data_IF_142910210562
#
_entry.id   IF_142910210562
#
_cell.length_a   1.000
_cell.length_b   1.000
_cell.length_c   1.000
_cell.angle_alpha   90.00
_cell.angle_beta   90.00
_cell.angle_gamma   90.00
#
_symmetry.space_group_name_H-M   'P 1'
#
loop_
_entity.id
_entity.type
_entity.pdbx_description
1 polymer ?
#
# COMPACT_ATOMS: atom_id res chain seq x y z
N UNK A 1 25.18 0.39 -0.70
CA UNK A 1 24.66 0.58 0.85
C UNK A 1 24.38 -0.50 1.09
N UNK A 2 24.26 -0.89 2.11
CA UNK A 2 23.50 -1.89 2.35
C UNK A 2 22.40 -2.43 3.41
N UNK A 3 21.52 -2.76 2.75
CA UNK A 3 19.94 -2.82 3.82
C UNK A 3 19.74 -2.87 5.24
N UNK A 4 19.08 -1.88 6.11
CA UNK A 4 19.24 -2.10 7.70
C UNK A 4 18.61 -3.30 7.59
N UNK A 5 19.24 -4.43 8.76
CA UNK A 5 18.67 -5.88 9.20
C UNK A 5 17.52 -5.52 9.97
N UNK A 6 16.71 -6.17 9.70
CA UNK A 6 15.45 -6.22 11.00
C UNK A 6 14.38 -5.54 10.52
N UNK A 7 14.16 -4.42 9.52
CA UNK A 7 13.32 -3.73 8.72
C UNK A 7 12.21 -4.52 7.75
N UNK A 8 10.74 -3.85 8.08
CA UNK A 8 9.58 -4.58 7.68
C UNK A 8 8.81 -3.72 6.76
N UNK A 9 8.16 -4.08 5.63
CA UNK A 9 6.87 -3.54 4.47
C UNK A 9 5.88 -3.65 4.70
N UNK A 10 5.01 -2.79 4.75
CA UNK A 10 3.50 -2.71 5.16
C UNK A 10 3.22 -3.47 3.82
N UNK A 11 2.09 -4.10 3.46
CA UNK A 11 1.22 -4.51 2.94
C UNK A 11 0.29 -4.30 2.38
N UNK A 12 -0.49 -3.60 2.31
CA UNK A 12 -2.30 -2.90 2.03
C UNK A 12 -2.70 -3.11 1.03
N UNK A 13 -3.10 -4.49 0.79
CA UNK A 13 -3.72 -5.56 0.11
C UNK A 13 -4.87 -5.57 -0.31
N UNK A 14 -5.91 -4.30 0.03
CA UNK A 14 -7.33 -4.53 -0.26
C UNK A 14 -8.06 -4.13 -1.14
N UNK A 15 -7.52 -4.26 -2.13
CA UNK A 15 -8.15 -3.55 -3.26
C UNK A 15 -10.00 -4.69 -3.60
N UNK A 16 -9.75 -5.40 -3.50
CA UNK A 16 -10.90 -6.57 -3.29
C UNK A 16 -11.60 -6.78 -1.84
N UNK A 17 -11.51 -5.81 -0.96
CA UNK A 17 -12.36 -5.81 0.07
C UNK A 17 -13.61 -6.03 -0.20
N UNK A 18 -14.25 -6.60 0.70
CA UNK A 18 -15.84 -6.76 0.39
C UNK A 18 -16.64 -6.47 1.69
N UNK A 19 -17.97 -6.02 1.72
CA UNK A 19 -18.66 -5.76 3.16
C UNK A 19 -19.65 -4.40 3.08
N UNK A 20 -20.13 -3.69 4.14
CA UNK A 20 -20.37 -2.50 4.03
C UNK A 20 -19.37 -1.58 3.69
N UNK A 21 -19.93 -0.73 2.53
CA UNK A 21 -19.34 0.64 1.76
C UNK A 21 -18.45 1.59 2.47
N UNK A 22 -18.91 1.34 3.54
CA UNK A 22 -18.42 2.88 4.90
C UNK A 22 -17.13 2.85 5.11
N UNK A 23 -17.78 1.05 5.47
CA UNK A 23 -16.18 0.34 6.53
C UNK A 23 -15.07 0.47 5.20
N UNK A 24 -15.48 -0.34 4.14
CA UNK A 24 -14.83 -0.50 2.64
C UNK A 24 -13.85 0.81 2.59
N UNK A 25 -14.84 2.10 2.42
CA UNK A 25 -14.00 2.95 2.29
C UNK A 25 -12.78 3.77 2.99
N UNK A 26 -13.25 3.65 4.46
CA UNK A 26 -12.38 3.57 5.54
C UNK A 26 -10.85 2.99 5.76
N UNK A 27 -10.98 2.30 5.01
CA UNK A 27 -10.27 1.46 4.83
C UNK A 27 -9.03 1.71 3.91
N UNK A 28 -9.78 2.80 2.84
CA UNK A 28 -8.79 3.30 2.35
C UNK A 28 -8.75 4.49 2.05
N UNK A 29 -9.33 5.11 3.18
CA UNK A 29 -8.95 6.55 3.46
C UNK A 29 -8.65 6.68 5.19
N UNK A 30 -9.72 7.17 5.68
CA UNK A 30 -9.12 7.37 7.37
C UNK A 30 -8.24 6.37 8.03
N UNK A 31 -8.31 5.12 7.87
CA UNK A 31 -7.52 4.04 8.59
C UNK A 31 -6.07 3.61 7.39
N UNK A 32 -6.34 3.89 5.99
CA UNK A 32 -5.08 3.91 5.65
C UNK A 32 -4.22 5.32 6.03
N UNK A 33 -4.48 6.48 6.09
CA UNK A 33 -3.68 7.93 6.79
C UNK A 33 -3.06 7.05 8.60
N UNK A 34 -4.18 6.71 8.98
CA UNK A 34 -3.76 6.26 10.58
C UNK A 34 -2.57 5.62 10.51
N UNK A 35 -2.76 4.78 9.61
CA UNK A 35 -1.62 3.41 9.79
C UNK A 35 -0.25 4.04 9.51
N UNK A 36 -0.38 4.96 8.24
CA UNK A 36 0.71 5.50 8.05
C UNK A 36 1.35 6.21 8.76
N UNK A 37 0.66 7.17 9.32
CA UNK A 37 1.06 7.68 10.91
C UNK A 37 1.91 7.04 12.17
N UNK A 38 1.38 6.39 11.96
CA UNK A 38 1.76 5.15 13.57
C UNK A 38 2.69 4.33 12.97
N UNK A 39 3.25 4.29 11.84
CA UNK A 39 4.76 3.52 11.45
C UNK A 39 5.70 4.35 10.82
N UNK A 40 5.77 5.32 11.12
CA UNK A 40 7.00 6.20 11.10
C UNK A 40 8.08 6.17 11.86
N UNK A 41 8.00 6.22 12.98
CA UNK A 41 8.72 5.68 14.43
C UNK A 41 8.85 4.23 14.34
N UNK A 42 8.64 3.63 13.35
CA UNK A 42 8.28 1.71 13.69
C UNK A 42 9.93 1.50 12.69
N UNK A 43 10.18 -0.08 12.75
CA UNK A 43 10.86 -0.68 11.37
C UNK A 43 10.77 -0.68 10.35
N UNK A 44 9.04 -0.33 9.96
CA UNK A 44 8.77 -0.46 8.61
C UNK A 44 9.27 0.58 7.49
N UNK A 45 9.81 -0.02 6.78
CA UNK A 45 10.56 1.08 5.58
C UNK A 45 10.12 0.79 4.53
N UNK A 46 8.84 0.90 3.97
CA UNK A 46 8.05 0.78 2.88
C UNK A 46 6.47 0.49 3.31
N UNK A 47 5.58 1.36 2.48
CA UNK A 47 4.36 0.61 1.92
C UNK A 47 4.12 0.19 0.41
N UNK A 48 3.63 -1.01 0.26
CA UNK A 48 2.93 -1.25 -0.78
C UNK A 48 1.23 -1.02 -0.78
N UNK A 49 0.56 -0.36 -1.56
CA UNK A 49 -0.39 0.15 -1.34
C UNK A 49 -1.17 -0.61 -2.76
N UNK A 50 -2.49 -1.25 -3.01
CA UNK A 50 -2.88 -1.93 -3.93
C UNK A 50 -4.33 -1.38 -4.03
N UNK A 51 -3.83 -0.36 -5.58
CA UNK A 51 -4.57 1.05 -6.36
C UNK A 51 -5.65 0.11 -7.46
N UNK A 52 -5.52 -1.49 -7.40
CA UNK A 52 -6.37 -2.05 -8.24
C UNK A 52 -7.45 -3.13 -7.74
N UNK A 53 -8.21 -3.39 -8.23
CA UNK A 53 -9.73 -4.40 -8.14
C UNK A 53 -10.83 -4.62 -8.21
N UNK A 54 -12.02 -4.85 -7.46
CA UNK A 54 -12.95 -4.57 -7.54
C UNK A 54 -13.88 -3.78 -5.91
N UNK A 55 -12.84 -3.09 -5.28
CA UNK A 55 -13.30 -1.98 -4.72
C UNK A 55 -13.52 -0.56 -6.07
N UNK A 56 -14.56 0.49 -5.71
CA UNK A 56 -15.00 1.20 -6.53
C UNK A 56 -13.48 2.36 -6.89
N UNK A 57 -13.26 2.77 -8.14
CA UNK A 57 -12.35 3.35 -8.55
C UNK A 57 -12.59 4.75 -7.98
N UNK A 58 -13.09 5.56 -7.84
CA UNK A 58 -13.13 6.97 -6.91
C UNK A 58 -12.39 6.01 -5.64
N UNK A 59 -12.94 5.03 -4.57
CA UNK A 59 -12.29 4.88 -3.37
C UNK A 59 -11.02 4.14 -3.44
N UNK A 60 -10.03 3.74 -4.33
CA UNK A 60 -8.76 3.14 -4.58
C UNK A 60 -8.12 4.44 -5.30
N UNK A 61 -8.43 5.41 -5.91
CA UNK A 61 -8.03 6.56 -6.30
C UNK A 61 -8.11 7.68 -5.09
N UNK A 62 -8.70 7.73 -4.33
CA UNK A 62 -8.72 8.84 -2.74
C UNK A 62 -7.77 8.11 -1.98
N UNK A 63 -7.42 6.68 -2.14
CA UNK A 63 -6.81 5.79 -1.10
C UNK A 63 -5.72 5.62 -1.07
N UNK A 64 -4.97 6.03 -2.78
CA UNK A 64 -3.90 6.12 -3.73
C UNK A 64 -3.53 7.63 -3.09
N UNK A 65 -4.47 8.57 -3.32
CA UNK A 65 -4.06 9.69 -2.63
C UNK A 65 -3.16 10.34 -1.38
N UNK A 66 -4.21 9.28 -0.07
CA UNK A 66 -3.81 9.61 0.75
C UNK A 66 -1.89 8.62 1.07
N UNK A 67 -1.95 7.23 0.15
CA UNK A 67 -0.95 6.74 0.37
C UNK A 67 0.32 7.83 -0.11
N UNK A 68 0.48 8.56 -1.32
CA UNK A 68 0.81 9.85 -2.00
C UNK A 68 1.63 10.79 -1.22
N UNK A 69 0.33 11.47 -0.39
CA UNK A 69 0.20 12.33 0.64
C UNK A 69 1.12 12.07 2.35
N UNK A 70 1.02 10.16 2.16
CA UNK A 70 1.84 10.06 3.01
C UNK A 70 3.82 10.01 2.88
N UNK A 71 3.78 9.46 1.90
CA UNK A 71 4.93 9.02 1.01
C UNK A 71 5.54 10.81 1.24
N UNK A 72 5.14 11.99 1.12
CA UNK A 72 5.33 12.91 0.79
C UNK A 72 5.38 13.10 1.93
N UNK A 73 4.98 13.64 3.08
CA UNK A 73 5.07 13.67 4.34
C UNK A 73 5.96 13.60 5.41
N UNK A 74 6.01 12.08 4.90
CA UNK A 74 7.29 11.12 6.02
C UNK A 74 8.00 10.16 5.34
N UNK A 75 8.42 10.77 3.88
CA UNK A 75 9.59 10.06 3.16
C UNK A 75 9.50 8.64 3.14
N UNK A 76 8.36 7.89 3.44
CA UNK A 76 8.58 6.61 3.81
C UNK A 76 8.22 6.17 2.40
N UNK A 77 8.95 5.36 1.52
CA UNK A 77 8.99 4.50 0.27
C UNK A 77 7.87 3.77 0.01
N UNK A 78 7.02 4.20 -1.18
CA UNK A 78 5.61 3.57 -1.59
C UNK A 78 5.77 3.22 -3.17
N UNK A 79 5.48 1.86 -2.79
CA UNK A 79 5.18 1.15 -4.26
C UNK A 79 3.15 0.90 -4.34
N UNK A 80 2.96 1.34 -5.68
CA UNK A 80 1.66 1.14 -6.12
C UNK A 80 1.74 0.19 -6.73
N UNK A 81 0.46 -0.82 -6.44
CA UNK A 81 -0.18 -2.23 -7.40
C UNK A 81 -1.19 -1.51 -8.32
N UNK A 82 -1.24 -2.06 -9.68
CA UNK A 82 -2.16 -1.17 -10.43
C UNK A 82 -2.46 -2.46 -11.61
N UNK A 83 -1.99 -3.55 -11.26
CA UNK A 83 -2.34 -4.59 -11.99
C UNK A 83 -3.56 -4.96 -10.99
N UNK A 84 -4.69 -5.98 -12.12
CA UNK A 84 -5.66 -5.92 -11.21
C UNK A 84 -5.57 -7.37 -10.37
N UNK A 85 -6.14 -7.79 -9.24
CA UNK A 85 -5.75 -8.89 -8.81
C UNK A 85 -6.50 -10.30 -8.82
N UNK A 86 -7.17 -10.20 -9.69
CA UNK A 86 -7.90 -11.38 -10.84
C UNK A 86 -6.68 -11.54 -11.94
N UNK A 87 -5.52 -10.73 -12.47
CA UNK A 87 -4.90 -11.41 -13.81
C UNK A 87 -3.44 -11.65 -12.01
N UNK A 88 -3.67 -13.00 -11.49
CA UNK A 88 -3.23 -13.19 -10.45
C UNK A 88 -1.50 -13.63 -10.61
N UNK A 89 -0.71 -14.15 -11.96
CA UNK A 89 0.32 -14.18 -11.82
C UNK A 89 1.12 -12.97 -12.50
N UNK A 90 0.62 -12.25 -12.86
CA UNK A 90 1.04 -10.64 -13.35
C UNK A 90 0.29 -9.73 -11.82
N UNK A 91 0.07 -10.19 -10.99
CA UNK A 91 -0.23 -9.25 -10.17
C UNK A 91 0.49 -9.58 -8.57
N UNK A 92 0.93 -11.36 -9.08
CA UNK A 92 1.63 -11.82 -7.81
C UNK A 92 3.45 -11.03 -8.57
N UNK A 93 3.69 -11.14 -9.10
CA UNK A 93 5.04 -10.62 -10.37
C UNK A 93 5.19 -9.42 -10.04
N UNK A 94 4.47 -7.98 -9.93
CA UNK A 94 4.19 -6.82 -9.45
C UNK A 94 4.18 -6.55 -8.01
N UNK A 95 3.89 -7.68 -7.06
CA UNK A 95 3.58 -7.33 -5.83
C UNK A 95 4.72 -7.71 -5.01
N UNK A 96 5.36 -9.00 -5.90
CA UNK A 96 7.09 -9.22 -5.39
C UNK A 96 7.98 -8.50 -5.72
N UNK A 97 7.90 -8.16 -6.63
CA UNK A 97 9.03 -7.46 -7.34
C UNK A 97 9.10 -5.51 -6.83
N UNK A 98 7.80 -5.48 -6.05
CA UNK A 98 7.75 -3.97 -5.15
C UNK A 98 8.34 -4.26 -4.05
N UNK A 99 8.04 -5.37 -3.44
CA UNK A 99 7.84 -5.43 -2.24
C UNK A 99 9.94 -5.63 -2.38
N UNK A 100 10.09 -6.31 -3.17
CA UNK A 100 12.04 -6.55 -3.25
C UNK A 100 12.48 -5.43 -3.55
N UNK A 101 11.92 -4.30 -4.37
CA UNK A 101 13.05 -3.04 -4.90
C UNK A 101 12.35 -2.29 -3.29
N UNK A 102 11.34 -2.46 -2.49
CA UNK A 102 11.36 -1.35 -1.15
C UNK A 102 12.13 -2.39 0.18
N UNK A 103 12.63 -3.28 -0.62
CA UNK A 103 13.39 -4.02 0.54
C UNK A 103 14.38 -4.41 0.38
N UNK A 104 15.35 -3.91 -1.14
CA UNK A 104 16.71 -3.62 -1.15
C UNK A 104 17.11 -2.11 -0.94
N UNK A 105 18.38 -1.52 -1.24
CA UNK A 105 18.93 -0.61 -0.62
C UNK A 105 19.08 0.24 -1.60
#
# INVERSE_FOLDING_TARGET
>A
MEALAGTSIVCWLLGTARGDPDAVGALHGPRLRMLCEKVVDTPVRGLVYEAAGTVGEEVLAGGREVADAAHRTWQIPLALLVTNPAEHERWLAEATASVRRLLDP
#
